data_IF_875613380915
#
_entry.id   IF_875613380915
#
_cell.length_a   1.000
_cell.length_b   1.000
_cell.length_c   1.000
_cell.angle_alpha   90.00
_cell.angle_beta   90.00
_cell.angle_gamma   90.00
#
_symmetry.space_group_name_H-M   'P 1'
#
loop_
_entity.id
_entity.type
_entity.pdbx_description
1 polymer ?
#
# COMPACT_ATOMS: atom_id res chain seq x y z
N UNK A 1 -4.47 4.64 20.46
CA UNK A 1 -4.17 5.14 19.20
C UNK A 1 -4.60 6.46 18.69
N UNK A 2 -4.02 7.12 18.09
CA UNK A 2 -4.21 8.93 17.31
C UNK A 2 -4.73 8.20 16.24
N UNK A 3 -6.01 9.41 16.17
CA UNK A 3 -6.87 10.01 14.97
C UNK A 3 -6.28 9.49 13.80
N UNK A 4 -6.50 9.12 12.75
CA UNK A 4 -5.86 9.62 10.91
C UNK A 4 -5.81 10.56 10.81
N UNK A 5 -4.39 10.97 10.03
CA UNK A 5 -4.41 12.62 10.33
C UNK A 5 -5.27 13.15 8.97
N UNK A 6 -6.16 11.81 8.25
CA UNK A 6 -7.11 12.60 7.64
C UNK A 6 -8.53 11.88 7.58
N UNK A 7 -9.61 13.00 6.68
CA UNK A 7 -10.86 11.82 6.86
C UNK A 7 -11.03 10.77 5.80
N UNK A 8 -11.12 10.10 5.71
CA UNK A 8 -11.13 8.91 4.71
C UNK A 8 -12.52 8.42 4.60
N UNK A 9 -13.05 8.25 3.62
CA UNK A 9 -14.49 7.82 3.24
C UNK A 9 -14.70 6.16 3.27
N UNK A 10 -13.51 5.80 2.98
CA UNK A 10 -13.02 4.16 2.80
C UNK A 10 -12.30 3.40 2.94
N UNK A 11 -11.93 4.03 4.03
CA UNK A 11 -10.48 3.75 4.94
C UNK A 11 -9.92 2.23 4.91
N UNK A 12 -8.67 1.54 4.40
CA UNK A 12 -8.32 0.54 4.32
C UNK A 12 -7.24 0.82 5.09
N UNK A 13 -6.70 -0.64 5.95
CA UNK A 13 -5.42 -0.42 6.21
C UNK A 13 -4.79 -2.03 5.89
N UNK A 14 -3.10 -1.64 5.90
CA UNK A 14 -2.71 -2.82 5.99
C UNK A 14 -0.99 -2.75 6.41
N UNK A 15 -0.92 -4.25 6.39
CA UNK A 15 1.14 -3.91 7.03
C UNK A 15 1.95 -4.73 6.27
N UNK A 16 2.81 -4.25 6.25
CA UNK A 16 4.01 -3.94 5.30
C UNK A 16 5.19 -3.86 6.09
N UNK A 17 5.86 -5.12 6.20
CA UNK A 17 7.24 -5.27 6.85
C UNK A 17 7.03 -4.43 7.95
N UNK A 18 6.09 -4.97 9.13
CA UNK A 18 5.77 -4.60 10.10
C UNK A 18 5.36 -2.76 10.59
N UNK A 19 5.16 -2.33 8.82
CA UNK A 19 4.91 -0.79 8.96
C UNK A 19 2.86 -0.80 8.43
N UNK A 20 2.39 -0.39 9.74
CA UNK A 20 0.90 -0.33 9.26
C UNK A 20 0.72 1.36 8.35
N UNK A 21 -0.07 1.20 7.44
CA UNK A 21 -0.06 1.92 6.63
C UNK A 21 -1.74 2.15 6.31
N UNK A 22 -2.25 3.36 6.42
CA UNK A 22 -3.67 3.49 6.33
C UNK A 22 -4.01 4.02 4.93
N UNK A 23 -4.78 3.93 4.26
CA UNK A 23 -5.14 4.51 2.90
C UNK A 23 -6.77 4.75 2.61
N UNK A 24 -7.35 6.00 1.67
CA UNK A 24 -8.73 5.70 1.06
C UNK A 24 -8.46 4.33 -0.21
N UNK A 25 -9.81 3.85 -0.11
CA UNK A 25 -9.68 2.69 -0.90
C UNK A 25 -10.46 3.58 -2.44
N UNK A 26 -9.76 3.07 -3.51
CA UNK A 26 -10.85 2.96 -4.76
C UNK A 26 -12.09 2.63 -5.07
N UNK A 27 -12.88 3.01 -5.08
CA UNK A 27 -13.87 1.62 -6.28
C UNK A 27 -13.53 0.86 -7.35
N UNK A 28 -12.24 1.13 -7.56
CA UNK A 28 -12.21 0.62 -8.52
C UNK A 28 -10.70 -0.54 -8.40
N UNK A 29 -10.45 -0.68 -7.00
CA UNK A 29 -9.70 -1.60 -6.44
C UNK A 29 -8.15 -1.00 -6.08
N UNK A 30 -8.28 -0.02 -6.79
CA UNK A 30 -6.97 0.91 -6.21
C UNK A 30 -6.47 1.73 -4.99
N UNK A 31 -6.10 2.75 -5.11
CA UNK A 31 -5.85 3.94 -3.78
C UNK A 31 -5.87 4.99 -4.75
N UNK A 32 -6.89 6.23 -3.92
CA UNK A 32 -7.13 7.41 -4.60
C UNK A 32 -5.82 8.44 -4.17
N UNK A 33 -5.29 9.07 -4.82
CA UNK A 33 -4.39 9.68 -4.07
C UNK A 33 -4.67 11.22 -4.08
N UNK A 34 -5.48 11.66 -4.94
CA UNK A 34 -6.20 13.37 -5.12
C UNK A 34 -6.27 13.99 -3.76
N UNK A 35 -7.13 13.37 -2.82
CA UNK A 35 -7.32 13.85 -2.10
C UNK A 35 -7.16 13.26 -0.58
N UNK A 36 -6.80 12.51 -0.01
CA UNK A 36 -6.59 11.58 1.00
C UNK A 36 -5.72 11.16 0.72
N UNK A 37 -3.96 11.37 1.19
CA UNK A 37 -2.82 10.46 0.73
C UNK A 37 -3.00 9.36 2.16
N UNK A 38 -2.21 8.31 1.50
CA UNK A 38 -1.80 7.15 2.28
C UNK A 38 -1.19 7.62 3.50
N UNK A 39 -0.67 7.30 4.96
CA UNK A 39 -0.60 7.38 5.88
C UNK A 39 0.27 5.88 6.46
N UNK A 40 1.43 6.13 7.22
CA UNK A 40 1.96 5.04 7.59
C UNK A 40 2.01 5.60 9.16
N UNK A 41 1.88 4.48 10.69
CA UNK A 41 2.31 4.18 11.77
C UNK A 41 3.54 4.41 12.16
N UNK A 42 3.65 5.47 12.75
CA UNK A 42 5.35 5.30 13.36
C UNK A 42 5.26 4.95 14.87
N UNK A 43 5.40 3.71 15.54
CA UNK A 43 5.31 3.41 17.12
C UNK A 43 5.97 4.74 17.93
N UNK A 44 7.19 4.94 17.57
CA UNK A 44 8.17 5.67 18.37
C UNK A 44 7.51 6.96 18.62
N UNK A 45 6.75 7.64 17.55
CA UNK A 45 6.55 8.83 17.75
C UNK A 45 5.24 8.54 18.28
N UNK A 46 4.04 7.80 18.08
CA UNK A 46 2.71 7.87 17.85
C UNK A 46 2.28 8.68 17.10
N UNK A 47 2.69 8.60 16.20
CA UNK A 47 1.81 9.28 14.77
C UNK A 47 1.98 9.00 13.37
N UNK A 48 0.62 9.52 12.86
CA UNK A 48 0.76 9.24 11.61
C UNK A 48 1.44 10.29 10.56
N UNK A 49 2.25 9.65 9.51
CA UNK A 49 3.01 10.01 8.58
C UNK A 49 2.40 10.27 6.88
N UNK A 50 2.30 11.06 6.73
CA UNK A 50 2.00 10.98 5.26
C UNK A 50 3.13 10.10 4.11
N UNK A 51 2.79 9.55 3.21
CA UNK A 51 3.62 8.54 2.54
C UNK A 51 3.19 9.27 1.45
N UNK A 52 4.74 10.65 0.70
CA UNK A 52 4.72 11.38 -0.35
C UNK A 52 5.17 10.43 -1.13
N UNK A 53 4.73 11.12 -2.58
CA UNK A 53 5.09 10.34 -3.88
C UNK A 53 6.51 10.31 -4.17
N UNK A 54 7.32 10.74 -3.92
CA UNK A 54 8.82 10.48 -3.63
C UNK A 54 9.45 9.35 -3.29
N UNK A 55 7.82 8.98 -2.36
CA UNK A 55 8.81 7.93 -1.27
C UNK A 55 8.62 6.86 -2.15
N UNK A 56 9.79 5.73 -1.75
CA UNK A 56 9.30 4.03 -2.14
C UNK A 56 8.07 2.94 -1.32
N UNK A 57 7.71 4.05 -0.45
CA UNK A 57 6.60 3.24 0.20
C UNK A 57 5.34 3.76 -1.00
N UNK A 58 5.19 4.35 -1.32
CA UNK A 58 4.55 4.88 -2.54
C UNK A 58 4.49 4.01 -3.71
N UNK A 59 5.12 3.51 -4.38
CA UNK A 59 5.54 2.27 -5.18
C UNK A 59 5.09 1.10 -4.50
N UNK A 60 5.54 0.76 -3.47
CA UNK A 60 5.08 -0.38 -2.53
C UNK A 60 3.20 -0.66 -2.13
N UNK A 61 2.45 0.52 -2.25
CA UNK A 61 1.20 1.00 -2.39
C UNK A 61 0.82 0.69 -3.38
N UNK A 62 1.48 1.43 -4.46
CA UNK A 62 0.90 1.33 -6.46
C UNK A 62 1.11 -0.67 -6.72
N UNK A 63 2.16 -1.12 -6.21
CA UNK A 63 2.48 -2.08 -6.71
C UNK A 63 2.04 -3.53 -5.59
N UNK A 64 1.45 -3.30 -4.58
CA UNK A 64 0.62 -4.42 -3.41
C UNK A 64 -0.82 -4.02 -3.67
N UNK A 65 -1.40 -3.22 -4.13
CA UNK A 65 -2.49 -2.59 -3.98
C UNK A 65 -3.02 -3.14 -5.46
N UNK A 66 -2.20 -3.32 -6.50
CA UNK A 66 -2.96 -3.86 -7.51
C UNK A 66 -3.29 -5.58 -7.21
N UNK A 67 -4.39 -5.12 -7.59
CA UNK A 67 -5.49 -6.45 -7.57
C UNK A 67 -5.03 -6.73 -9.02
N UNK A 68 -4.02 -8.43 -9.62
CA UNK A 68 -3.77 -8.19 -10.28
C UNK A 68 -4.72 -9.74 -10.96
N UNK A 69 -5.58 -8.97 -11.67
CA UNK A 69 -6.65 -9.84 -12.26
C UNK A 69 -6.93 -10.78 -13.57
N UNK A 70 -5.50 -10.48 -14.01
CA UNK A 70 -5.21 -10.66 -15.16
C UNK A 70 -4.26 -12.71 -15.14
N UNK A 71 -4.64 -13.20 -15.13
CA UNK A 71 -3.93 -14.70 -14.92
C UNK A 71 -3.02 -15.14 -15.31
N UNK A 72 -2.35 -14.25 -16.94
CA UNK A 72 -1.26 -14.35 -17.62
C UNK A 72 -0.23 -13.75 -16.80
N UNK A 73 -0.87 -12.58 -16.17
CA UNK A 73 0.58 -11.84 -15.41
C UNK A 73 0.85 -12.37 -14.37
N UNK A 74 0.02 -12.92 -13.53
CA UNK A 74 -0.09 -13.61 -12.15
C UNK A 74 0.65 -14.99 -12.47
N UNK A 75 0.90 -16.02 -13.71
CA UNK A 75 1.53 -17.19 -13.97
C UNK A 75 2.84 -16.44 -14.34
N UNK A 76 3.11 -15.00 -14.72
CA UNK A 76 4.17 -14.92 -15.27
C UNK A 76 5.37 -14.39 -13.76
N UNK A 77 4.64 -13.58 -12.78
CA UNK A 77 5.30 -13.20 -11.64
C UNK A 77 5.93 -14.66 -10.85
N UNK A 78 4.87 -15.28 -10.97
CA UNK A 78 5.02 -16.69 -10.25
C UNK A 78 5.71 -17.73 -10.70
N UNK A 79 6.56 -17.49 -11.76
CA UNK A 79 7.43 -18.01 -12.67
C UNK A 79 8.63 -17.01 -12.36
N UNK A 80 8.52 -16.29 -12.73
CA UNK A 80 9.99 -15.17 -11.92
C UNK A 80 10.41 -15.50 -10.23
N UNK A 81 9.46 -15.56 -9.56
CA UNK A 81 9.88 -15.63 -7.65
C UNK A 81 10.40 -17.10 -8.30
N UNK A 82 9.83 -17.85 -8.40
CA UNK A 82 10.46 -19.59 -8.50
C UNK A 82 11.84 -19.22 -9.15
N UNK A 83 12.18 -18.38 -10.05
CA UNK A 83 13.68 -18.80 -10.63
C UNK A 83 14.83 -17.89 -9.54
N UNK A 84 14.19 -16.78 -8.89
CA UNK A 84 15.11 -15.66 -7.97
C UNK A 84 15.49 -16.54 -6.84
N UNK A 85 14.20 -17.84 -6.15
CA UNK A 85 14.29 -18.38 -4.96
C UNK A 85 15.28 -19.74 -5.14
N UNK A 86 15.58 -19.45 -6.21
CA UNK A 86 16.68 -20.94 -7.00
C UNK A 86 17.86 -20.40 -6.84
N UNK A 87 18.22 -19.36 -6.62
CA UNK A 87 19.73 -18.61 -6.72
C UNK A 87 20.37 -18.04 -5.80
#
# INVERSE_FOLDING_TARGET
MQDLAFHYRTPKAVVLKDILIAYEKDPDGGYRVENTPPVFWVPKNRTWNTILESSSLRLICLLKFCTITEESVMKFIAQQNRKQSKS
#
